data_IF_580594144761
#
_entry.id   IF_580594144761
#
_cell.length_a   1.000
_cell.length_b   1.000
_cell.length_c   1.000
_cell.angle_alpha   90.00
_cell.angle_beta   90.00
_cell.angle_gamma   90.00
#
_symmetry.space_group_name_H-M   'P 1'
#
loop_
_entity.id
_entity.type
_entity.pdbx_description
1 polymer ?
#
# COMPACT_ATOMS: atom_id res chain seq x y z
N UNK A 1 -28.24 29.31 -22.26
CA UNK A 1 -29.08 28.59 -21.55
C UNK A 1 -28.72 27.14 -21.13
N UNK A 2 -27.75 26.15 -22.30
CA UNK A 2 -26.94 25.10 -22.08
C UNK A 2 -26.06 24.58 -21.05
N UNK A 3 -25.50 25.79 -20.61
CA UNK A 3 -24.42 26.47 -19.43
C UNK A 3 -24.82 26.06 -18.13
N UNK A 4 -26.37 26.71 -17.68
CA UNK A 4 -27.01 26.44 -16.80
C UNK A 4 -27.64 25.23 -16.42
N UNK A 5 -27.78 24.54 -17.60
CA UNK A 5 -28.44 22.95 -17.30
C UNK A 5 -27.18 22.20 -16.79
N UNK A 6 -26.29 22.60 -17.49
CA UNK A 6 -24.85 21.88 -17.05
C UNK A 6 -24.59 21.81 -15.56
N UNK A 7 -24.52 22.85 -15.08
CA UNK A 7 -24.34 23.01 -13.57
C UNK A 7 -25.16 22.73 -12.86
N UNK A 8 -26.54 22.48 -13.33
CA UNK A 8 -27.48 21.84 -12.57
C UNK A 8 -27.23 20.73 -12.79
N UNK A 9 -27.04 20.01 -13.90
CA UNK A 9 -27.12 18.34 -13.51
C UNK A 9 -25.42 18.35 -12.91
N UNK A 10 -24.69 18.84 -12.89
CA UNK A 10 -23.55 18.83 -11.80
C UNK A 10 -24.09 18.62 -10.59
N UNK A 11 -24.58 19.25 -9.92
CA UNK A 11 -25.24 19.90 -9.11
C UNK A 11 -26.13 18.90 -8.19
N UNK A 12 -26.72 18.16 -9.24
CA UNK A 12 -28.11 17.13 -9.01
C UNK A 12 -26.94 15.76 -8.66
N UNK A 13 -26.09 15.69 -9.55
CA UNK A 13 -25.04 14.59 -9.42
C UNK A 13 -24.29 14.71 -8.15
N UNK A 14 -23.60 15.58 -7.86
CA UNK A 14 -23.22 15.34 -6.40
C UNK A 14 -23.98 15.64 -5.72
N UNK A 15 -24.98 16.21 -5.44
CA UNK A 15 -26.36 15.43 -4.79
C UNK A 15 -26.76 14.11 -4.67
N UNK A 16 -26.70 13.40 -5.41
CA UNK A 16 -26.87 12.41 -5.68
C UNK A 16 -25.93 10.98 -5.15
N UNK A 17 -24.68 11.63 -5.53
CA UNK A 17 -23.71 10.91 -5.10
C UNK A 17 -23.46 10.71 -3.29
N UNK A 18 -23.65 12.32 -2.66
CA UNK A 18 -23.83 12.22 -1.39
C UNK A 18 -24.90 11.11 -0.42
N UNK A 19 -25.59 10.23 -0.83
CA UNK A 19 -26.01 9.72 0.12
C UNK A 19 -25.65 8.46 -0.03
N UNK A 20 -24.96 7.96 -1.63
CA UNK A 20 -23.87 6.80 -2.08
C UNK A 20 -22.70 7.06 -1.22
N UNK A 21 -22.40 7.73 -0.46
CA UNK A 21 -21.25 8.05 0.43
C UNK A 21 -21.40 8.10 1.67
N UNK A 22 -22.94 8.33 2.14
CA UNK A 22 -23.24 8.26 3.50
C UNK A 22 -23.25 6.31 4.23
N UNK A 23 -23.19 5.81 3.49
CA UNK A 23 -23.24 4.20 3.98
C UNK A 23 -21.23 4.00 4.83
N UNK A 24 -20.51 4.81 3.77
CA UNK A 24 -19.03 4.30 3.54
C UNK A 24 -18.56 6.06 4.99
N UNK A 25 -18.83 6.60 5.28
CA UNK A 25 -18.86 7.56 6.33
C UNK A 25 -19.71 7.23 7.96
N UNK A 26 -20.50 6.48 7.40
CA UNK A 26 -21.63 5.45 8.66
C UNK A 26 -20.85 4.57 9.03
N UNK A 27 -20.76 3.68 8.02
CA UNK A 27 -19.84 2.58 8.52
C UNK A 27 -17.95 2.80 9.34
N UNK A 28 -18.09 4.21 9.10
CA UNK A 28 -16.21 4.29 8.85
C UNK A 28 -16.64 5.45 10.74
N UNK A 29 -18.16 5.65 10.96
CA UNK A 29 -18.71 6.42 11.99
C UNK A 29 -18.72 5.84 13.18
N UNK A 30 -18.91 4.04 12.96
CA UNK A 30 -18.48 2.91 14.39
C UNK A 30 -17.54 2.79 14.75
N UNK A 31 -17.37 3.75 15.72
CA UNK A 31 -16.51 3.70 16.88
C UNK A 31 -15.77 2.67 16.63
N UNK A 32 -14.64 2.95 16.10
CA UNK A 32 -13.59 1.56 16.07
C UNK A 32 -13.33 1.34 18.10
N UNK A 33 -14.01 0.46 18.49
CA UNK A 33 -13.34 -0.27 19.54
C UNK A 33 -12.15 -0.12 19.59
N UNK A 34 -11.28 0.43 20.08
CA UNK A 34 -10.04 0.83 20.62
C UNK A 34 -9.49 -0.63 20.46
N UNK A 35 -9.34 -1.05 19.68
CA UNK A 35 -8.41 -2.44 19.37
C UNK A 35 -7.37 -1.24 19.18
N UNK A 36 -6.25 -1.95 20.58
CA UNK A 36 -5.03 -1.51 20.41
C UNK A 36 -4.38 -2.42 20.06
N UNK A 37 -4.09 -2.23 18.81
CA UNK A 37 -3.43 -3.37 17.72
C UNK A 37 -1.54 -2.96 18.44
N UNK A 38 -1.68 -3.84 19.26
CA UNK A 38 -0.20 -4.07 20.21
C UNK A 38 0.35 -5.58 19.40
N UNK A 39 1.50 -5.46 18.72
CA UNK A 39 2.11 -6.66 18.55
C UNK A 39 2.18 -7.73 20.16
N UNK A 40 2.04 -8.81 20.33
CA UNK A 40 2.34 -9.30 21.32
C UNK A 40 3.91 -10.27 21.55
N UNK A 41 4.51 -9.30 22.62
CA UNK A 41 6.19 -9.60 22.53
C UNK A 41 6.80 -10.67 23.66
N UNK A 42 5.56 -11.44 24.12
CA UNK A 42 5.72 -11.97 25.63
C UNK A 42 6.83 -13.40 24.60
N UNK A 43 6.77 -14.27 23.63
CA UNK A 43 7.42 -14.82 22.86
C UNK A 43 8.30 -15.00 22.00
N UNK A 44 8.65 -12.86 21.42
CA UNK A 44 9.90 -13.07 20.58
C UNK A 44 10.98 -12.60 21.02
N UNK A 45 12.49 -12.81 20.59
CA UNK A 45 13.58 -12.55 20.68
C UNK A 45 13.81 -12.01 19.77
N UNK A 46 15.33 -11.38 19.84
CA UNK A 46 16.41 -11.15 19.14
C UNK A 46 15.60 -10.19 18.07
N UNK A 47 15.96 -10.25 16.66
CA UNK A 47 15.44 -8.89 15.68
C UNK A 47 14.16 -9.02 15.65
N UNK A 48 13.67 -10.06 15.64
CA UNK A 48 12.01 -10.07 16.07
C UNK A 48 11.22 -9.49 17.33
N UNK A 49 11.64 -9.80 18.45
CA UNK A 49 11.67 -8.74 19.41
C UNK A 49 12.11 -7.07 19.08
N UNK A 50 12.90 -7.03 18.67
CA UNK A 50 13.30 -5.53 18.21
C UNK A 50 12.23 -4.91 17.25
N UNK A 51 11.80 -5.83 16.29
CA UNK A 51 10.49 -5.37 15.32
C UNK A 51 9.30 -4.89 15.66
N UNK A 52 8.99 -6.12 16.83
CA UNK A 52 7.82 -5.93 17.56
C UNK A 52 7.03 -4.60 18.10
N UNK A 53 8.43 -4.63 19.14
CA UNK A 53 8.55 -3.97 19.90
C UNK A 53 8.65 -2.09 19.50
N UNK A 54 9.83 -2.22 18.44
CA UNK A 54 9.62 -1.02 17.60
C UNK A 54 8.48 -0.39 17.23
N UNK A 55 7.23 -1.33 16.80
CA UNK A 55 5.85 -1.13 16.24
C UNK A 55 4.63 -0.92 17.58
N UNK A 56 5.56 -1.38 18.64
CA UNK A 56 4.38 -1.38 19.69
C UNK A 56 5.03 0.56 20.43
N UNK A 57 6.02 0.90 19.92
CA UNK A 57 6.42 2.39 20.86
C UNK A 57 5.75 3.27 19.64
N UNK A 58 5.91 3.22 18.12
CA UNK A 58 6.20 4.40 17.42
C UNK A 58 5.55 3.35 16.23
N UNK A 59 4.43 3.60 15.65
CA UNK A 59 3.74 3.19 14.59
C UNK A 59 3.98 4.02 13.18
N UNK A 60 4.39 5.22 13.75
CA UNK A 60 5.18 6.21 12.59
C UNK A 60 6.65 5.72 12.71
N UNK A 61 7.48 5.79 13.20
CA UNK A 61 8.63 5.26 12.77
C UNK A 61 8.63 3.73 12.19
N UNK A 62 8.06 2.67 12.63
CA UNK A 62 7.68 1.52 11.71
C UNK A 62 7.39 1.82 10.35
N UNK A 63 6.20 3.10 10.28
CA UNK A 63 5.80 3.21 8.79
C UNK A 63 6.79 3.96 7.83
N UNK A 64 7.82 4.42 8.17
CA UNK A 64 8.59 5.17 7.79
C UNK A 64 9.75 4.46 7.30
N UNK A 65 10.21 3.77 8.20
CA UNK A 65 11.46 2.34 8.70
C UNK A 65 10.72 1.19 7.41
N UNK A 66 9.43 0.54 7.11
CA UNK A 66 9.16 -0.31 6.40
C UNK A 66 8.75 0.27 4.83
N UNK A 67 8.30 1.73 4.95
CA UNK A 67 8.32 2.13 3.59
C UNK A 67 9.68 2.28 2.45
N UNK A 68 10.97 2.30 3.41
CA UNK A 68 12.16 2.64 2.47
C UNK A 68 12.70 0.99 2.63
N UNK A 69 12.36 -0.37 3.31
CA UNK A 69 12.77 -0.95 3.41
C UNK A 69 12.41 -2.22 2.39
N UNK A 70 11.40 -1.96 1.84
CA UNK A 70 10.07 -2.69 0.83
C UNK A 70 10.84 -2.50 -0.07
N UNK A 71 10.82 -1.00 -0.79
CA UNK A 71 11.21 -0.79 -1.63
C UNK A 71 12.53 -1.26 -2.18
N UNK A 72 13.51 -1.10 -1.26
CA UNK A 72 15.06 -1.65 -1.93
C UNK A 72 15.00 -3.23 -1.70
N UNK A 73 14.18 -3.82 -0.44
CA UNK A 73 14.92 -5.69 -0.94
C UNK A 73 14.45 -5.80 -1.94
N UNK A 74 12.93 -5.32 -2.66
CA UNK A 74 12.64 -5.63 -4.12
C UNK A 74 13.54 -5.17 -4.85
N UNK A 75 14.10 -4.26 -5.20
CA UNK A 75 15.14 -3.95 -5.89
C UNK A 75 16.78 -4.81 -5.91
N UNK A 76 16.61 -5.37 -4.61
CA UNK A 76 18.10 -6.58 -4.92
C UNK A 76 17.34 -7.49 -5.02
N UNK A 77 15.97 -8.28 -4.63
CA UNK A 77 15.47 -9.33 -4.90
C UNK A 77 15.58 -9.63 -6.43
N UNK A 78 15.00 -8.28 -7.29
CA UNK A 78 15.00 -8.14 -8.74
C UNK A 78 16.31 -8.03 -9.07
N UNK A 79 17.87 -7.55 -8.61
CA UNK A 79 18.95 -7.52 -9.72
C UNK A 79 19.65 -9.02 -9.23
N UNK A 80 19.04 -9.40 -8.24
CA UNK A 80 19.19 -11.25 -7.79
C UNK A 80 18.57 -11.95 -9.07
N UNK A 81 17.48 -11.61 -8.81
CA UNK A 81 16.59 -12.62 -9.77
C UNK A 81 17.31 -12.33 -11.12
N UNK A 82 17.66 -10.95 -11.73
CA UNK A 82 18.35 -10.61 -12.71
C UNK A 82 19.83 -11.94 -13.26
N UNK A 83 20.50 -11.65 -11.82
CA UNK A 83 21.92 -12.53 -11.72
C UNK A 83 21.15 -14.03 -12.48
N UNK A 84 20.72 -14.65 -11.48
CA UNK A 84 20.37 -15.53 -11.72
C UNK A 84 19.76 -16.00 -13.07
N UNK A 85 19.05 -15.29 -14.03
CA UNK A 85 18.38 -15.67 -14.93
C UNK A 85 19.72 -15.69 -16.07
N UNK A 86 20.12 -14.55 -15.93
CA UNK A 86 21.66 -14.72 -16.94
C UNK A 86 22.67 -16.13 -16.64
N UNK A 87 22.45 -16.24 -15.72
CA UNK A 87 23.87 -17.48 -15.07
C UNK A 87 22.89 -18.78 -15.98
N UNK A 88 21.28 -19.07 -16.31
CA UNK A 88 20.67 -20.28 -16.37
C UNK A 88 20.56 -19.44 -18.10
N UNK A 89 20.65 -18.38 -18.79
CA UNK A 89 20.96 -18.49 -20.47
C UNK A 89 19.76 -17.99 -20.47
N UNK A 90 18.96 -17.75 -20.11
CA UNK A 90 17.60 -16.49 -20.42
C UNK A 90 18.44 -15.22 -20.38
N UNK A 91 18.73 -14.79 -21.71
CA UNK A 91 19.00 -13.45 -21.74
C UNK A 91 18.34 -12.98 -22.34
N UNK A 92 17.72 -11.96 -21.24
CA UNK A 92 16.78 -11.02 -21.43
C UNK A 92 16.96 -9.46 -21.90
N UNK A 93 18.59 -9.06 -22.34
CA UNK A 93 19.29 -8.04 -22.70
C UNK A 93 19.25 -8.15 -24.52
N UNK A 94 19.26 -9.27 -24.80
CA UNK A 94 19.35 -9.12 -26.37
C UNK A 94 18.20 -9.61 -26.75
N UNK A 95 16.74 -8.51 -26.93
CA UNK A 95 15.25 -8.47 -27.86
C UNK A 95 16.30 -8.20 -29.43
N UNK A 96 16.68 -8.67 -29.72
CA UNK A 96 16.77 -9.40 -31.31
C UNK A 96 15.28 -9.89 -31.74
N UNK A 97 15.02 -10.39 -31.03
CA UNK A 97 13.90 -11.94 -31.92
C UNK A 97 11.84 -11.04 -31.45
N UNK A 98 12.30 -10.12 -30.78
CA UNK A 98 10.78 -9.48 -30.33
C UNK A 98 10.69 -7.78 -31.31
N UNK A 99 10.58 -7.78 -32.48
CA UNK A 99 9.82 -6.69 -33.12
C UNK A 99 9.99 -7.26 -34.83
N UNK A 100 8.71 -8.35 -35.57
CA UNK A 100 8.44 -8.56 -36.52
C UNK A 100 7.39 -8.08 -36.59
#
# INVERSE_FOLDING_TARGET
MKKMRRLWTWIMGCALMLPVLMPSLALAAKKKADVVIVADTRKLDGLLYWWAEMYNESHFFFAILTMIIIPILGCILGLLADVVMSRIGIDLKHRELAEK
#
